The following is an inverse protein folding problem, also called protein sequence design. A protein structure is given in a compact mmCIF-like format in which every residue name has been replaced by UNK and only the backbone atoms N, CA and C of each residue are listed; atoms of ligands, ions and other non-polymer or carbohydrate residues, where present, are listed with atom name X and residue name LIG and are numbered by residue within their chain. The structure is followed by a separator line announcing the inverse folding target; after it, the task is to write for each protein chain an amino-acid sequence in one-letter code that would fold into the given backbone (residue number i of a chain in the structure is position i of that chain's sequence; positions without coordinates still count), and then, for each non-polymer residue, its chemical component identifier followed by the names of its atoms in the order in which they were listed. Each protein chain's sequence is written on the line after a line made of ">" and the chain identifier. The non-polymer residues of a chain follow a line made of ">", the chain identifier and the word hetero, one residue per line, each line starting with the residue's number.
data_IF_708465147007
#
_entry.id   IF_708465147007
#
_cell.length_a   1.000
_cell.length_b   1.000
_cell.length_c   1.000
_cell.angle_alpha   90.00
_cell.angle_beta   90.00
_cell.angle_gamma   90.00
#
_symmetry.space_group_name_H-M   'P 1'
#
loop_
_entity.id
_entity.type
_entity.pdbx_description
1 polymer ?
#
# COMPACT_ATOMS: atom_id res chain seq x y z
N UNK A 1 17.79 8.13 14.31
CA UNK A 1 17.70 9.32 12.78
C UNK A 1 15.96 8.88 13.14
N UNK A 2 15.15 9.73 13.34
CA UNK A 2 13.70 10.25 12.66
C UNK A 2 13.31 11.11 11.85
N UNK A 3 12.51 10.20 10.83
CA UNK A 3 12.50 11.02 9.87
C UNK A 3 13.34 10.79 8.63
N UNK A 4 13.19 10.04 8.13
CA UNK A 4 13.45 10.01 6.65
C UNK A 4 12.97 10.47 5.94
N UNK A 5 14.09 11.23 4.59
CA UNK A 5 13.39 12.04 3.69
C UNK A 5 12.46 11.12 2.40
N UNK A 6 11.35 11.87 2.18
CA UNK A 6 10.28 10.99 1.03
C UNK A 6 10.99 10.67 -0.12
N UNK A 7 11.20 9.67 -0.91
CA UNK A 7 11.45 8.92 -1.73
C UNK A 7 10.50 8.73 -2.96
N UNK A 8 11.10 8.65 -4.01
CA UNK A 8 10.01 8.33 -5.47
C UNK A 8 9.68 6.56 -4.83
N UNK A 9 8.66 6.19 -5.15
CA UNK A 9 8.27 5.01 -4.91
C UNK A 9 8.35 4.12 -5.45
N UNK A 10 9.14 4.33 -7.22
CA UNK A 10 9.22 2.89 -8.23
C UNK A 10 8.18 2.19 -8.50
N UNK A 11 7.19 2.03 -8.18
CA UNK A 11 6.34 1.27 -7.99
C UNK A 11 5.30 1.96 -8.87
N UNK A 12 5.16 2.41 -10.04
CA UNK A 12 4.17 3.06 -11.16
C UNK A 12 3.33 2.28 -11.35
N UNK A 13 2.18 2.28 -11.55
CA UNK A 13 0.69 1.72 -11.80
C UNK A 13 -0.38 1.40 -11.35
N UNK A 14 -1.63 1.43 -12.01
CA UNK A 14 -2.47 0.48 -10.82
C UNK A 14 -2.26 -0.67 -10.78
N UNK A 15 -1.70 -1.00 -9.42
CA UNK A 15 -1.59 -2.73 -9.65
C UNK A 15 -3.11 -3.20 -8.80
N UNK A 16 -3.25 -4.40 -9.08
CA UNK A 16 -3.89 -5.31 -7.95
C UNK A 16 -3.69 -5.96 -6.84
N UNK A 17 -3.90 -6.05 -5.77
CA UNK A 17 -3.47 -6.77 -4.44
C UNK A 17 -4.79 -8.16 -4.03
N UNK A 18 -4.13 -8.86 -3.06
CA UNK A 18 -5.12 -9.78 -2.14
C UNK A 18 -4.19 -9.27 -0.61
N UNK A 19 -5.00 -9.68 0.16
CA UNK A 19 -4.81 -9.41 1.78
C UNK A 19 -4.81 -10.21 2.97
N UNK A 20 -5.02 -10.72 3.95
CA UNK A 20 -4.88 -11.27 5.02
C UNK A 20 -4.84 -10.21 6.32
N UNK A 21 -6.00 -10.20 7.10
CA UNK A 21 -6.10 -10.34 8.28
C UNK A 21 -5.49 -11.00 9.36
N UNK A 22 -5.40 -12.08 9.23
CA UNK A 22 -5.56 -13.39 9.65
C UNK A 22 -6.15 -14.41 9.88
N UNK A 23 -7.23 -14.00 9.30
CA UNK A 23 -8.56 -14.99 9.25
C UNK A 23 -9.03 -15.24 7.81
N UNK A 24 -8.36 -15.67 6.72
CA UNK A 24 -8.35 -15.55 6.04
C UNK A 24 -7.78 -14.90 4.50
N UNK A 25 -7.92 -15.18 3.05
CA UNK A 25 -7.21 -14.24 2.27
C UNK A 25 -8.35 -13.43 1.74
N UNK A 26 -8.54 -12.28 1.80
CA UNK A 26 -9.62 -11.43 0.81
C UNK A 26 -9.03 -11.39 -0.56
N UNK A 27 -10.21 -12.39 -1.30
CA UNK A 27 -9.62 -12.35 -2.57
C UNK A 27 -10.52 -11.72 -3.91
N UNK A 28 -11.57 -11.12 -3.62
CA UNK A 28 -12.53 -10.88 -4.54
C UNK A 28 -13.71 -10.26 -3.39
N UNK A 29 -13.64 -8.58 -3.73
CA UNK A 29 -13.33 -8.05 -4.72
C UNK A 29 -11.72 -7.06 -4.56
N UNK A 30 -10.47 -7.56 -5.67
CA UNK A 30 -9.51 -7.52 -5.27
C UNK A 30 -9.29 -5.85 -4.82
N UNK A 31 -8.61 -5.86 -4.31
CA UNK A 31 -7.84 -4.19 -3.71
C UNK A 31 -6.92 -3.93 -5.37
N UNK A 32 -6.67 -2.08 -4.43
CA UNK A 32 -6.17 -1.89 -5.87
C UNK A 32 -4.54 -0.37 -5.17
N UNK A 33 -4.08 -0.65 -5.78
CA UNK A 33 -2.58 0.44 -5.56
C UNK A 33 -2.65 1.57 -6.28
N UNK A 34 -2.63 2.91 -6.18
CA UNK A 34 -2.88 3.99 -7.50
C UNK A 34 -1.95 5.00 -7.31
N UNK A 35 -0.97 4.87 -8.03
CA UNK A 35 0.03 6.16 -7.62
C UNK A 35 -0.41 7.65 -7.63
N UNK A 36 0.07 8.54 -6.76
CA UNK A 36 -0.53 9.52 -6.32
C UNK A 36 0.00 10.84 -7.66
N UNK A 37 -0.33 12.06 -7.80
CA UNK A 37 0.46 13.07 -8.72
C UNK A 37 1.49 13.24 -7.99
N UNK A 38 2.10 13.26 -6.86
CA UNK A 38 3.41 13.42 -5.73
C UNK A 38 3.44 11.75 -5.81
N UNK A 39 4.99 11.74 -6.31
CA UNK A 39 5.49 10.15 -6.63
C UNK A 39 6.19 9.48 -5.65
N UNK A 40 6.52 10.59 -4.30
CA UNK A 40 6.67 9.68 -3.25
C UNK A 40 5.59 9.24 -2.10
N UNK A 41 4.27 9.52 -2.97
CA UNK A 41 3.45 8.60 -2.19
C UNK A 41 2.05 7.58 -3.08
N UNK A 42 1.63 6.44 -2.35
CA UNK A 42 0.92 5.84 -2.82
C UNK A 42 -0.74 5.35 -1.89
N UNK A 43 -1.62 5.00 -3.00
CA UNK A 43 -2.95 4.93 -2.49
C UNK A 43 -3.31 3.36 -2.71
N UNK A 44 -3.63 2.72 -1.07
CA UNK A 44 -3.36 1.33 -1.27
C UNK A 44 -5.03 1.19 -0.79
N UNK A 45 -6.20 0.77 -1.77
CA UNK A 45 -7.48 0.95 -1.55
C UNK A 45 -8.15 -0.47 -1.20
N UNK A 46 -8.20 -0.71 -0.47
CA UNK A 46 -8.81 -2.38 0.58
C UNK A 46 -10.13 -2.35 0.40
N UNK A 47 -10.42 -3.07 -0.25
CA UNK A 47 -12.16 -3.69 -0.14
C UNK A 47 -11.94 -4.76 0.64
N UNK A 48 -13.88 -4.38 0.92
CA UNK A 48 -14.05 -5.94 2.32
C UNK A 48 -14.11 -7.08 1.43
N UNK A 49 -14.12 -8.08 1.74
CA UNK A 49 -14.47 -9.76 1.15
C UNK A 49 -15.81 -9.91 1.84
N UNK A 50 -16.64 -10.38 1.48
CA UNK A 50 -18.12 -10.84 1.95
C UNK A 50 -17.86 -11.65 3.37
N UNK A 51 -17.12 -12.93 2.89
CA UNK A 51 -17.13 -14.06 3.73
C UNK A 51 -15.48 -14.13 4.12
N UNK A 52 -14.33 -12.99 4.15
CA UNK A 52 -13.72 -12.92 5.54
C UNK A 52 -13.82 -11.92 6.74
N UNK A 53 -13.87 -12.20 7.16
CA UNK A 53 -13.93 -11.64 8.70
C UNK A 53 -12.78 -10.60 9.18
N UNK A 54 -12.81 -9.83 9.34
CA UNK A 54 -11.81 -8.57 9.44
C UNK A 54 -11.53 -7.64 8.61
N UNK A 55 -11.87 -8.16 7.64
CA UNK A 55 -11.33 -7.16 5.88
C UNK A 55 -12.54 -6.37 6.49
N UNK A 56 -11.82 -5.02 5.63
CA UNK A 56 -12.77 -3.73 5.79
C UNK A 56 -12.25 -2.59 4.50
N UNK A 57 -13.03 -2.40 3.61
CA UNK A 57 -12.90 -1.00 2.72
C UNK A 57 -12.33 0.09 3.51
N UNK A 58 -11.44 0.30 3.04
CA UNK A 58 -10.42 1.50 3.60
C UNK A 58 -9.72 2.25 2.89
N UNK A 59 -8.91 3.41 2.74
CA UNK A 59 -8.07 4.37 1.73
C UNK A 59 -7.06 3.82 3.05
N UNK A 60 -5.79 3.50 2.93
CA UNK A 60 -4.44 4.02 3.44
C UNK A 60 -3.56 4.71 2.21
N UNK A 61 -3.13 5.92 2.81
CA UNK A 61 -1.69 6.79 1.86
C UNK A 61 -0.56 6.58 2.24
N UNK A 62 0.36 5.80 1.68
CA UNK A 62 1.69 5.85 2.02
C UNK A 62 2.99 6.16 1.72
N UNK A 63 4.27 7.04 2.48
CA UNK A 63 4.85 8.11 2.02
C UNK A 63 6.04 7.05 1.98
N UNK A 64 6.56 6.68 0.62
CA UNK A 64 7.85 6.23 0.44
C UNK A 64 8.84 6.59 1.04
N UNK A 65 9.86 6.38 1.72
CA UNK A 65 10.89 6.55 2.87
C UNK A 65 12.72 5.95 2.18
N UNK A 66 12.17 4.83 1.38
CA UNK A 66 13.20 3.68 0.81
C UNK A 66 12.80 3.08 -0.08
N UNK A 67 13.33 2.79 -1.52
CA UNK A 67 13.25 1.65 -2.30
C UNK A 67 14.64 1.44 -2.51
N UNK A 68 14.64 -0.26 -3.37
CA UNK A 68 15.81 -0.83 -3.54
C UNK A 68 15.47 -2.35 -4.29
N UNK A 69 16.81 -2.56 -5.08
CA UNK A 69 16.44 -3.64 -5.64
C UNK A 69 17.29 -4.54 -5.56
N UNK A 70 16.61 -5.98 -5.09
CA UNK A 70 18.01 -7.06 -4.91
C UNK A 70 17.43 -8.14 -5.51
N UNK A 71 18.49 -8.44 -6.85
CA UNK A 71 18.35 -9.41 -7.82
C UNK A 71 17.00 -9.09 -8.81
N UNK A 72 16.19 -9.61 -8.77
CA UNK A 72 14.56 -9.50 -9.67
C UNK A 72 13.34 -8.69 -8.53
N UNK A 73 13.87 -8.86 -7.36
CA UNK A 73 12.86 -8.21 -6.59
C UNK A 73 13.16 -6.95 -6.29
N UNK A 74 11.74 -5.82 -5.94
CA UNK A 74 11.66 -4.53 -6.22
C UNK A 74 10.98 -4.38 -4.68
N UNK A 75 11.59 -3.62 -3.69
CA UNK A 75 11.02 -3.14 -2.29
C UNK A 75 10.87 -1.93 -2.23
N UNK A 76 10.37 -1.39 -1.37
CA UNK A 76 9.92 -0.50 -0.75
C UNK A 76 9.57 -0.15 0.85
N UNK A 77 9.91 1.09 1.28
CA UNK A 77 9.75 1.23 2.85
C UNK A 77 8.95 2.37 3.06
N UNK A 78 8.02 2.49 3.29
CA UNK A 78 6.91 3.60 3.54
C UNK A 78 6.36 3.68 5.05
N UNK A 79 6.09 4.95 5.14
CA UNK A 79 5.26 5.24 6.37
C UNK A 79 3.79 5.71 6.07
N UNK A 80 2.56 4.97 6.48
CA UNK A 80 1.53 5.07 6.61
C UNK A 80 1.19 7.07 6.93
N UNK A 81 0.67 7.33 6.52
CA UNK A 81 0.00 8.84 6.30
C UNK A 81 -0.98 9.03 7.24
N UNK A 82 -1.08 8.69 8.84
CA UNK A 82 -2.34 9.70 9.52
C UNK A 82 -2.33 10.59 9.22
N UNK A 83 -3.33 11.60 8.15
CA UNK A 83 -3.91 12.77 8.26
C UNK A 83 -4.64 12.60 9.89
N UNK A 84 -3.94 13.39 10.54
CA UNK A 84 -4.55 14.16 11.60
C UNK A 84 -5.54 15.06 11.63
N UNK A 85 -6.91 14.93 10.95
CA UNK A 85 -7.59 16.20 11.39
C UNK A 85 -7.66 16.59 12.53
#
# INVERSE_FOLDING_TARGET
>A
RVDADPVSCELRGPFTFTYSRGHGECQYPLSTIDSCTDDSHLLFRFQACADVLGTESSVEELTCTAVWKEGSAHYLVGKKSTRKS
#
